data_IF_240855124619
#
_entry.id   IF_240855124619
#
_cell.length_a   1.000
_cell.length_b   1.000
_cell.length_c   1.000
_cell.angle_alpha   90.00
_cell.angle_beta   90.00
_cell.angle_gamma   90.00
#
_symmetry.space_group_name_H-M   'P 1'
#
loop_
_entity.id
_entity.type
_entity.pdbx_description
1 polymer ?
#
# COMPACT_ATOMS: atom_id res chain seq x y z
N UNK A 1 1.33 24.99 -10.80
CA UNK A 1 2.18 24.69 -9.91
C UNK A 1 2.65 23.57 -9.65
N UNK A 2 3.44 23.05 -9.97
CA UNK A 2 3.88 21.37 -9.54
C UNK A 2 4.11 21.32 -8.24
N UNK A 3 3.18 20.67 -7.50
CA UNK A 3 3.56 20.16 -6.46
C UNK A 3 4.60 19.23 -6.20
N UNK A 4 5.48 19.24 -5.40
CA UNK A 4 6.58 18.37 -5.18
C UNK A 4 6.59 17.42 -4.55
N UNK A 5 5.28 16.97 -3.41
CA UNK A 5 4.76 16.45 -2.85
C UNK A 5 3.24 15.99 -2.83
N UNK A 6 3.24 14.88 -3.00
CA UNK A 6 1.38 14.70 -2.94
C UNK A 6 1.07 13.93 -1.78
N UNK A 7 0.31 13.69 -1.65
CA UNK A 7 -0.08 13.25 -0.26
C UNK A 7 -1.06 12.10 -1.01
N UNK A 8 -1.15 10.88 -0.15
CA UNK A 8 -1.50 9.19 -0.09
C UNK A 8 -2.85 9.87 -0.86
N UNK A 9 -3.82 10.14 -0.66
CA UNK A 9 -5.34 10.70 -1.68
C UNK A 9 -5.45 11.19 -2.64
N UNK A 10 -3.68 11.97 -2.97
CA UNK A 10 -3.69 12.37 -4.36
C UNK A 10 -3.17 11.60 -5.56
N UNK A 11 -2.04 10.59 -4.81
CA UNK A 11 -1.02 9.04 -5.67
C UNK A 11 -2.40 8.70 -5.94
N UNK A 12 -3.76 7.97 -5.15
CA UNK A 12 -4.32 6.94 -5.78
C UNK A 12 -5.26 7.53 -6.35
N UNK A 13 -5.86 8.83 -6.25
CA UNK A 13 -6.50 9.77 -7.50
C UNK A 13 -5.69 9.61 -8.55
N UNK A 14 -4.60 9.94 -8.79
CA UNK A 14 -4.13 9.90 -10.34
C UNK A 14 -3.80 8.68 -10.81
N UNK A 15 -3.03 7.35 -9.75
CA UNK A 15 -3.01 6.07 -10.65
C UNK A 15 -4.26 5.62 -10.27
N UNK A 16 -5.55 5.97 -10.23
CA UNK A 16 -7.23 5.32 -9.96
C UNK A 16 -6.98 4.04 -9.32
N UNK A 17 -6.31 4.22 -7.92
CA UNK A 17 -6.12 3.18 -7.01
C UNK A 17 -6.94 3.60 -5.85
N UNK A 18 -7.43 2.45 -4.73
CA UNK A 18 -7.60 2.89 -3.31
C UNK A 18 -6.24 3.83 -2.60
N UNK A 19 -6.54 4.42 -1.50
CA UNK A 19 -5.56 4.81 -0.73
C UNK A 19 -5.16 3.98 0.06
N UNK A 20 -5.39 2.68 0.26
CA UNK A 20 -5.18 1.61 1.20
C UNK A 20 -4.28 0.96 -0.06
N UNK A 21 -4.20 1.04 -1.43
CA UNK A 21 -3.31 -0.09 -2.29
C UNK A 21 -1.62 0.77 -1.88
N UNK A 22 -1.81 2.42 -2.19
CA UNK A 22 -0.76 3.37 -1.88
C UNK A 22 0.05 2.67 -0.83
N UNK A 23 -0.92 2.29 0.45
CA UNK A 23 0.06 2.05 1.90
C UNK A 23 0.38 0.92 1.60
N UNK A 24 0.03 -0.26 1.08
CA UNK A 24 0.28 -1.40 1.00
C UNK A 24 1.71 -1.60 0.40
N UNK A 25 1.86 -0.30 -1.11
CA UNK A 25 3.18 -0.24 -1.78
C UNK A 25 4.11 0.01 -0.77
N UNK A 26 3.68 1.00 0.00
CA UNK A 26 4.87 1.79 0.98
C UNK A 26 5.19 0.79 2.12
N UNK A 27 4.37 -0.51 2.39
CA UNK A 27 4.54 -1.16 3.09
C UNK A 27 5.24 -2.35 2.46
N UNK A 28 5.15 -2.56 1.05
CA UNK A 28 5.81 -3.21 0.19
C UNK A 28 7.56 -2.89 -0.22
N UNK A 29 7.79 -1.37 0.02
CA UNK A 29 8.77 -0.96 -0.28
C UNK A 29 8.98 -0.73 -1.71
N UNK A 30 7.51 -0.69 -2.62
CA UNK A 30 7.17 -0.37 -3.91
C UNK A 30 7.12 1.04 -4.17
N UNK A 31 7.29 1.85 -3.32
CA UNK A 31 6.65 3.41 -2.89
C UNK A 31 7.40 3.71 -1.65
N UNK A 32 8.07 4.81 -2.23
CA UNK A 32 9.03 5.24 -0.65
C UNK A 32 8.32 6.17 -0.04
N UNK A 33 7.10 6.02 1.04
CA UNK A 33 7.35 6.92 1.85
C UNK A 33 7.98 8.35 2.68
N UNK A 34 7.75 9.72 2.48
CA UNK A 34 8.34 10.39 3.15
C UNK A 34 7.68 11.33 4.63
N UNK A 35 7.83 11.34 5.41
CA UNK A 35 7.20 11.57 6.61
C UNK A 35 6.94 13.55 6.80
N UNK A 36 6.29 13.88 6.38
CA UNK A 36 6.19 15.24 6.80
C UNK A 36 6.48 16.15 7.86
N UNK A 37 7.44 16.56 8.83
CA UNK A 37 8.31 16.93 9.43
C UNK A 37 7.04 17.78 10.62
N UNK A 38 5.84 17.96 9.92
CA UNK A 38 4.76 18.85 11.00
C UNK A 38 4.13 18.09 11.46
N UNK A 39 3.31 16.83 10.28
CA UNK A 39 2.13 15.96 11.17
C UNK A 39 2.37 14.79 10.82
N UNK A 40 3.58 14.33 10.58
CA UNK A 40 3.81 12.73 10.26
C UNK A 40 3.30 12.31 8.84
N UNK A 41 2.43 12.64 8.13
CA UNK A 41 2.07 12.39 7.16
C UNK A 41 2.29 11.61 6.15
N UNK A 42 2.49 10.30 5.14
CA UNK A 42 2.73 10.09 4.23
C UNK A 42 2.45 10.90 2.88
N UNK A 43 3.82 11.08 2.42
CA UNK A 43 4.14 12.11 1.34
C UNK A 43 5.12 11.17 0.21
N UNK A 44 4.37 11.36 -0.83
CA UNK A 44 5.45 10.86 -1.95
C UNK A 44 5.82 12.27 -2.80
N UNK A 45 6.99 11.87 -3.59
CA UNK A 45 7.46 12.97 -4.80
C UNK A 45 7.07 12.65 -6.08
N UNK A 46 6.74 13.71 -6.61
CA UNK A 46 5.70 13.28 -7.91
C UNK A 46 6.51 12.48 -8.70
N UNK A 47 7.62 12.91 -8.91
CA UNK A 47 8.86 11.76 -9.86
C UNK A 47 8.78 10.25 -9.21
N UNK A 48 8.47 10.31 -7.49
CA UNK A 48 8.50 8.40 -7.50
C UNK A 48 6.70 8.08 -8.50
N UNK A 49 6.11 8.63 -8.44
CA UNK A 49 4.59 8.70 -8.58
C UNK A 49 4.78 8.71 -10.35
N UNK A 50 5.51 9.28 -10.74
CA UNK A 50 5.89 9.53 -12.70
C UNK A 50 6.16 7.88 -12.93
N UNK A 51 7.09 7.49 -12.07
CA UNK A 51 8.13 6.24 -12.31
C UNK A 51 7.10 5.12 -12.22
N UNK A 52 6.19 5.15 -10.76
CA UNK A 52 5.37 4.52 -10.59
C UNK A 52 4.65 3.83 -11.77
N UNK A 53 3.82 4.87 -12.50
CA UNK A 53 2.82 4.97 -13.56
C UNK A 53 3.48 4.73 -14.78
N UNK A 54 4.64 5.08 -15.09
CA UNK A 54 5.34 4.34 -16.42
C UNK A 54 5.39 2.62 -16.30
N UNK A 55 6.15 2.51 -14.65
CA UNK A 55 5.82 0.87 -14.77
C UNK A 55 4.97 0.06 -14.36
N UNK A 56 4.02 0.40 -13.89
CA UNK A 56 2.30 0.16 -14.63
C UNK A 56 2.18 0.01 -15.23
N UNK A 57 2.05 0.83 -16.08
CA UNK A 57 1.98 0.94 -17.68
C UNK A 57 2.68 -0.49 -18.73
N UNK A 58 4.15 -0.35 -18.35
CA UNK A 58 4.95 -1.23 -18.98
C UNK A 58 4.95 -2.80 -18.28
N UNK A 59 3.81 -2.85 -17.38
CA UNK A 59 3.49 -4.23 -16.70
C UNK A 59 1.79 -4.53 -17.03
N UNK A 60 1.06 -4.03 -17.98
CA UNK A 60 0.27 -4.13 -18.38
C UNK A 60 -0.02 -5.71 -19.36
N UNK A 61 -0.26 -6.64 -18.14
CA UNK A 61 -0.27 -7.84 -18.32
C UNK A 61 -0.27 -9.28 -17.61
N UNK A 62 0.52 -8.52 -16.16
CA UNK A 62 0.21 -9.88 -15.53
C UNK A 62 -1.03 -9.45 -14.35
N UNK A 63 -1.79 -10.61 -15.04
CA UNK A 63 -2.84 -11.22 -14.16
C UNK A 63 -2.33 -11.75 -13.20
N UNK A 64 -2.09 -11.23 -11.70
CA UNK A 64 -1.64 -12.52 -10.82
C UNK A 64 -2.78 -13.00 -9.94
N UNK A 65 -3.02 -14.57 -10.68
CA UNK A 65 -4.02 -15.36 -10.11
C UNK A 65 -4.03 -15.32 -8.61
N UNK A 66 -5.41 -15.01 -7.90
CA UNK A 66 -5.42 -14.98 -6.66
C UNK A 66 -4.69 -16.45 -5.93
N UNK A 67 -3.85 -16.42 -5.36
CA UNK A 67 -3.80 -17.32 -4.47
C UNK A 67 -5.68 -17.95 -3.33
N UNK A 68 -5.90 -19.27 -3.78
CA UNK A 68 -6.62 -19.48 -3.13
C UNK A 68 -6.51 -19.19 -1.64
N UNK A 69 -8.05 -18.41 -1.35
CA UNK A 69 -7.93 -17.26 -0.18
C UNK A 69 -8.12 -18.84 0.91
N UNK A 70 -6.53 -18.91 1.82
CA UNK A 70 -6.19 -19.43 2.95
C UNK A 70 -7.64 -19.41 3.47
N UNK A 71 -8.11 -20.78 3.83
CA UNK A 71 -8.91 -21.01 5.10
C UNK A 71 -8.82 -19.86 6.28
N UNK A 72 -9.81 -19.23 6.86
CA UNK A 72 -9.31 -18.33 8.13
C UNK A 72 -8.72 -19.08 8.77
N UNK A 73 -7.20 -18.82 9.41
CA UNK A 73 -6.53 -19.82 10.64
C UNK A 73 -8.13 -19.57 12.12
N UNK A 74 -8.00 -20.76 12.34
CA UNK A 74 -9.03 -21.16 13.47
C UNK A 74 -8.60 -20.19 14.48
N UNK A 75 -9.19 -19.38 15.06
CA UNK A 75 -9.08 -18.38 16.40
C UNK A 75 -9.55 -19.48 16.85
N UNK A 76 -8.09 -19.87 17.71
CA UNK A 76 -7.58 -20.66 18.87
C UNK A 76 -8.17 -20.10 20.08
N UNK A 77 -9.75 -20.04 20.85
CA UNK A 77 -9.43 -20.17 22.66
C UNK A 77 -8.86 -20.69 23.08
N UNK A 78 -7.33 -20.40 23.90
CA UNK A 78 -6.82 -20.99 24.86
C UNK A 78 -7.85 -21.11 26.45
N UNK A 79 -8.67 -22.15 26.45
CA UNK A 79 -9.35 -22.50 27.97
C UNK A 79 -8.42 -23.27 28.28
N UNK A 80 -7.36 -22.14 29.31
CA UNK A 80 -6.76 -23.05 30.71
C UNK A 80 -7.92 -23.61 31.58
N UNK A 81 -7.80 -25.21 31.35
CA UNK A 81 -7.81 -26.22 32.76
C UNK A 81 -7.21 -26.07 33.77
N UNK A 82 -7.22 -25.14 34.38
CA UNK A 82 -6.52 -25.52 36.15
C UNK A 82 -6.98 -26.85 36.40
N UNK A 83 -6.31 -27.87 36.28
CA UNK A 83 -6.46 -29.11 37.12
C UNK A 83 -6.09 -28.79 38.42
N UNK A 84 -7.04 -29.16 39.17
CA UNK A 84 -7.10 -29.56 40.54
C UNK A 84 -7.06 -28.59 41.85
#
# INVERSE_FOLDING_TARGET
MDKKYLTVKEVAKLVGVTPLTIRNWDKAGKLIAHRNPVNNYRVYKTADVDKLVEDIEGSKGKTFPRPPKEPPKPKTKKLMIEEL
#
